data_IF_990296389160
#
_entry.id   IF_990296389160
#
_cell.length_a   1.000
_cell.length_b   1.000
_cell.length_c   1.000
_cell.angle_alpha   90.00
_cell.angle_beta   90.00
_cell.angle_gamma   90.00
#
_symmetry.space_group_name_H-M   'P 1'
#
loop_
_entity.id
_entity.type
_entity.pdbx_description
1 polymer ?
#
# COMPACT_ATOMS: atom_id res chain seq x y z
N UNK A 1 -6.31 8.85 6.34
CA UNK A 1 -5.80 7.23 6.26
C UNK A 1 -6.63 6.19 6.66
N UNK A 2 -7.26 4.93 5.70
CA UNK A 2 -8.01 4.23 6.15
C UNK A 2 -7.79 2.76 6.33
N UNK A 3 -8.41 2.16 6.93
CA UNK A 3 -7.96 0.75 7.27
C UNK A 3 -8.78 -0.02 6.38
N UNK A 4 -9.60 0.56 5.29
CA UNK A 4 -10.04 -0.69 4.64
C UNK A 4 -10.90 0.45 3.01
N UNK A 5 -11.26 -0.20 2.00
CA UNK A 5 -11.50 0.57 0.68
C UNK A 5 -13.04 1.59 1.07
N UNK A 6 -13.81 0.46 1.40
CA UNK A 6 -15.22 0.75 1.53
C UNK A 6 -15.24 2.05 2.56
N UNK A 7 -14.02 1.91 3.52
CA UNK A 7 -13.91 3.21 4.44
C UNK A 7 -13.30 4.59 3.50
N UNK A 8 -12.69 4.11 2.90
CA UNK A 8 -12.07 5.25 1.73
C UNK A 8 -13.64 5.68 0.69
N UNK A 9 -14.42 4.67 0.39
CA UNK A 9 -15.54 5.45 -0.15
C UNK A 9 -16.51 5.51 0.64
N UNK A 10 -16.80 5.92 1.64
CA UNK A 10 -17.62 6.50 2.46
C UNK A 10 -17.37 7.63 2.90
N UNK A 11 -15.96 7.47 3.05
CA UNK A 11 -15.01 9.55 3.40
C UNK A 11 -15.17 10.04 1.90
N UNK A 12 -14.99 9.69 1.04
CA UNK A 12 -15.26 10.36 -0.14
C UNK A 12 -16.45 10.59 -0.46
N UNK A 13 -17.49 9.74 -0.38
CA UNK A 13 -18.83 9.99 -0.06
C UNK A 13 -19.52 11.70 0.81
N UNK A 14 -18.59 11.61 1.84
CA UNK A 14 -18.62 12.41 2.52
C UNK A 14 -17.81 14.32 2.29
N UNK A 15 -17.34 13.87 1.32
CA UNK A 15 -16.77 15.19 0.79
C UNK A 15 -15.12 15.51 0.81
N UNK A 16 -14.44 14.50 1.73
CA UNK A 16 -13.42 13.91 1.88
C UNK A 16 -12.66 13.94 0.46
N UNK A 17 -11.02 14.14 0.14
CA UNK A 17 -10.03 13.57 -0.75
C UNK A 17 -8.55 13.42 0.78
N UNK A 18 -7.47 13.06 -0.80
CA UNK A 18 -6.24 12.74 -0.24
C UNK A 18 -6.74 11.15 0.76
N UNK A 19 -6.88 9.96 -0.03
CA UNK A 19 -7.07 8.95 0.99
C UNK A 19 -6.15 7.86 1.02
N UNK A 20 -5.12 7.51 1.91
CA UNK A 20 -4.50 6.66 1.94
C UNK A 20 -5.39 5.10 2.84
N UNK A 21 -5.01 4.23 2.13
CA UNK A 21 -5.66 3.01 2.25
C UNK A 21 -4.26 2.30 2.85
N UNK A 22 -4.17 2.12 4.35
CA UNK A 22 -2.86 2.08 4.79
C UNK A 22 -2.69 0.27 5.01
N UNK A 23 -3.71 -0.52 4.30
CA UNK A 23 -3.02 -1.63 3.92
C UNK A 23 -3.70 -2.32 2.82
N UNK A 24 -2.95 -3.55 2.28
CA UNK A 24 -3.37 -4.28 0.86
C UNK A 24 -4.73 -4.56 1.01
N UNK A 25 -5.28 -4.86 0.27
CA UNK A 25 -6.14 -5.18 -0.36
C UNK A 25 -6.01 -6.26 -1.61
N UNK A 26 -7.25 -7.73 -1.66
CA UNK A 26 -6.81 -8.37 -2.74
C UNK A 26 -8.24 -8.69 -3.18
N UNK A 27 -9.14 -8.09 -2.77
CA UNK A 27 -10.44 -8.34 -3.25
C UNK A 27 -11.01 -7.34 -4.57
N UNK A 28 -11.78 -8.17 -5.69
CA UNK A 28 -11.86 -7.46 -6.77
C UNK A 28 -12.70 -6.07 -6.66
N UNK A 29 -13.94 -6.20 -5.50
CA UNK A 29 -14.84 -5.03 -5.55
C UNK A 29 -13.88 -3.78 -5.11
N UNK A 30 -13.07 -4.02 -4.24
CA UNK A 30 -11.95 -2.96 -3.83
C UNK A 30 -11.79 -2.62 -4.60
N UNK A 31 -10.98 -3.43 -5.71
CA UNK A 31 -10.11 -3.02 -7.06
C UNK A 31 -11.20 -1.76 -7.81
N UNK A 32 -12.46 -2.47 -8.35
CA UNK A 32 -13.60 -1.79 -8.60
C UNK A 32 -13.86 -0.67 -7.84
N UNK A 33 -13.80 -0.08 -6.72
CA UNK A 33 -14.06 1.13 -6.07
C UNK A 33 -12.36 1.94 -6.56
N UNK A 34 -11.83 1.67 -6.07
CA UNK A 34 -10.45 2.32 -6.51
C UNK A 34 -10.39 2.83 -7.95
N UNK A 35 -10.34 2.07 -8.51
CA UNK A 35 -10.78 2.57 -10.03
C UNK A 35 -11.43 3.71 -10.06
N UNK A 36 -12.92 3.68 -9.38
CA UNK A 36 -13.64 4.23 -9.66
C UNK A 36 -13.76 5.84 -9.10
N UNK A 37 -12.81 5.56 -8.09
CA UNK A 37 -12.77 6.94 -7.20
C UNK A 37 -11.23 7.26 -7.48
N UNK A 38 -10.76 7.45 -8.29
CA UNK A 38 -9.24 7.40 -8.65
C UNK A 38 -9.33 8.05 -10.10
N UNK A 39 -10.36 7.54 -10.86
CA UNK A 39 -10.47 7.62 -12.75
C UNK A 39 -11.70 7.94 -12.83
N UNK A 40 -12.41 7.62 -12.35
CA UNK A 40 -13.97 8.48 -12.48
C UNK A 40 -14.19 9.59 -11.70
N UNK A 41 -13.89 9.29 -10.71
CA UNK A 41 -14.22 10.52 -9.44
C UNK A 41 -13.06 11.45 -9.86
N UNK A 42 -11.98 11.12 -9.87
CA UNK A 42 -10.67 12.08 -10.06
C UNK A 42 -10.17 12.45 -8.42
N UNK A 43 -10.78 11.45 -7.90
CA UNK A 43 -9.98 11.67 -5.92
C UNK A 43 -8.65 10.95 -6.38
N UNK A 44 -7.67 11.86 -5.19
CA UNK A 44 -6.47 11.56 -4.53
C UNK A 44 -6.82 10.03 -3.78
N UNK A 45 -6.79 8.96 -4.00
CA UNK A 45 -6.36 7.97 -3.26
C UNK A 45 -5.28 6.91 -3.84
N UNK A 46 -4.50 6.37 -2.68
CA UNK A 46 -3.80 5.51 -2.92
C UNK A 46 -3.81 4.05 -2.00
N UNK A 47 -3.59 3.14 -2.26
CA UNK A 47 -3.31 1.69 -1.42
C UNK A 47 -1.98 1.49 -1.14
N UNK A 48 -1.57 0.78 0.53
CA UNK A 48 -0.32 -0.02 0.59
C UNK A 48 -0.32 -1.44 0.04
N UNK A 49 0.64 -1.41 -0.51
CA UNK A 49 1.28 -3.01 -1.34
C UNK A 49 2.55 -3.14 -0.66
N UNK A 50 2.61 -4.75 -0.69
CA UNK A 50 3.87 -5.62 -0.43
C UNK A 50 4.11 -6.89 -0.78
N UNK A 51 3.23 -7.17 -2.24
CA UNK A 51 3.27 -8.66 -2.58
C UNK A 51 3.39 -8.15 -3.92
N UNK A 52 4.20 -9.28 -4.67
CA UNK A 52 4.33 -8.78 -6.29
C UNK A 52 3.15 -9.48 -6.84
N UNK A 53 2.52 -10.47 -6.53
CA UNK A 53 1.32 -10.94 -6.94
C UNK A 53 -0.23 -10.23 -7.03
N UNK A 54 0.01 -9.22 -6.31
CA UNK A 54 -1.25 -8.39 -5.91
C UNK A 54 -1.24 -7.09 -6.34
N UNK A 55 0.66 -6.94 -6.61
CA UNK A 55 0.58 -5.63 -7.63
C UNK A 55 0.63 -5.60 -8.68
N UNK A 56 0.11 -7.32 -9.57
CA UNK A 56 0.59 -7.59 -10.82
C UNK A 56 -0.79 -7.97 -10.98
N UNK A 57 -1.70 -8.07 -9.90
CA UNK A 57 -3.00 -8.16 -10.05
C UNK A 57 -4.00 -6.64 -10.08
N UNK A 58 -3.30 -5.94 -9.37
CA UNK A 58 -4.00 -4.37 -9.45
C UNK A 58 -3.80 -3.78 -10.57
N UNK A 59 -2.54 -4.10 -11.25
CA UNK A 59 -2.02 -3.45 -12.73
C UNK A 59 -2.84 -3.52 -13.40
N UNK A 60 -3.06 -5.31 -13.59
CA UNK A 60 -4.29 -5.68 -14.66
C UNK A 60 -5.44 -5.18 -14.89
N UNK A 61 -6.18 -4.91 -13.48
CA UNK A 61 -7.16 -4.60 -13.18
C UNK A 61 -7.22 -2.55 -13.91
N UNK A 62 -6.28 -2.16 -13.14
CA UNK A 62 -6.11 -0.90 -13.72
C UNK A 62 -6.01 -0.87 -14.99
N UNK A 63 -6.16 -1.77 -16.03
CA UNK A 63 -5.96 -1.30 -17.29
C UNK A 63 -7.33 -0.60 -17.98
N UNK A 64 -6.61 0.19 -18.86
CA UNK A 64 -7.54 1.57 -19.46
C UNK A 64 -7.66 2.88 -18.54
N UNK A 65 -7.23 2.75 -17.53
CA UNK A 65 -7.41 4.11 -16.55
C UNK A 65 -6.56 5.14 -17.18
N UNK A 66 -6.97 6.47 -17.19
CA UNK A 66 -6.37 7.68 -17.76
C UNK A 66 -5.27 8.43 -17.23
N UNK A 67 -4.72 8.01 -16.38
CA UNK A 67 -3.39 7.79 -15.08
C UNK A 67 -3.37 6.67 -14.49
N UNK A 68 -1.95 6.63 -14.48
CA UNK A 68 -1.55 5.54 -13.59
C UNK A 68 -2.11 5.54 -11.88
N UNK A 69 -2.78 4.93 -11.55
CA UNK A 69 -2.80 4.67 -9.76
C UNK A 69 -1.75 4.72 -9.04
N UNK A 70 -1.85 5.71 -8.18
CA UNK A 70 -1.04 5.49 -7.11
C UNK A 70 -0.64 4.83 -6.26
N UNK A 71 0.47 3.77 -5.68
CA UNK A 71 1.08 3.19 -4.77
C UNK A 71 1.64 3.14 -3.60
N UNK A 72 1.33 2.77 -2.44
CA UNK A 72 2.48 2.91 -1.35
C UNK A 72 3.06 1.67 -1.23
N UNK A 73 4.47 1.71 -1.25
CA UNK A 73 5.11 0.08 -1.37
C UNK A 73 5.35 -0.04 0.64
N UNK A 74 5.40 -1.17 1.01
CA UNK A 74 5.25 -1.28 2.76
C UNK A 74 6.17 -2.40 2.91
N UNK A 75 7.08 -1.94 4.01
CA UNK A 75 7.86 -2.91 4.18
C UNK A 75 8.29 -3.32 5.98
N UNK A 76 8.81 -4.35 6.12
CA UNK A 76 9.19 -4.57 7.46
C UNK A 76 9.83 -3.84 8.08
N UNK A 77 9.73 -3.19 9.12
CA UNK A 77 10.42 -2.31 10.66
C UNK A 77 10.29 -3.23 11.65
N UNK A 78 10.66 -4.48 11.84
CA UNK A 78 10.84 -4.97 12.71
C UNK A 78 12.11 -5.09 12.80
N UNK A 79 12.43 -4.87 14.77
CA UNK A 79 13.80 -5.09 15.19
C UNK A 79 14.06 -6.45 15.36
N UNK A 80 15.34 -6.93 14.90
CA UNK A 80 15.54 -8.13 14.54
C UNK A 80 17.46 -8.32 15.13
N UNK A 81 17.58 -8.81 16.31
CA UNK A 81 18.69 -9.06 16.55
C UNK A 81 19.27 -10.30 16.88
N UNK A 82 20.59 -10.50 17.09
CA UNK A 82 21.31 -12.38 17.38
C UNK A 82 21.18 -13.07 16.14
N UNK A 83 21.52 -12.34 15.18
CA UNK A 83 20.74 -12.98 13.62
C UNK A 83 19.76 -13.60 13.62
N UNK A 84 18.59 -12.63 13.60
CA UNK A 84 17.71 -13.13 13.54
C UNK A 84 16.64 -14.02 14.78
N UNK A 85 17.05 -14.45 16.02
CA UNK A 85 16.97 -15.32 17.13
C UNK A 85 15.50 -14.34 17.36
N UNK A 86 15.93 -13.02 17.63
CA UNK A 86 14.83 -12.41 18.65
C UNK A 86 14.88 -11.49 17.68
N UNK A 87 13.13 -11.37 17.21
CA UNK A 87 12.12 -10.35 16.58
C UNK A 87 11.28 -9.62 17.46
N UNK A 88 11.14 -8.10 17.55
CA UNK A 88 10.25 -7.48 17.86
C UNK A 88 9.57 -6.86 17.31
N UNK A 89 8.06 -6.85 16.86
CA UNK A 89 7.50 -5.84 16.31
C UNK A 89 6.33 -7.07 15.48
N UNK A 90 5.41 -6.20 14.53
CA UNK A 90 4.63 -6.99 13.73
C UNK A 90 5.05 -7.95 12.47
N UNK A 91 4.40 -9.03 11.67
CA UNK A 91 4.89 -9.23 10.79
C UNK A 91 4.03 -8.93 9.70
N UNK A 92 4.01 -7.65 9.15
CA UNK A 92 2.91 -6.76 8.68
C UNK A 92 4.01 -6.99 6.76
N UNK A 93 4.96 -6.92 6.47
CA UNK A 93 4.79 -6.94 5.43
C UNK A 93 6.51 -8.24 5.07
N UNK A 94 6.05 -9.31 3.96
CA UNK A 94 7.14 -10.22 3.80
C UNK A 94 8.53 -9.77 3.22
N UNK A 95 8.82 -7.98 2.77
CA UNK A 95 9.70 -7.41 2.47
C UNK A 95 10.74 -7.13 3.31
N UNK A 96 12.01 -7.88 3.86
CA UNK A 96 12.77 -7.65 4.90
C UNK A 96 14.30 -6.96 4.42
N UNK A 97 14.59 -7.25 3.01
CA UNK A 97 16.07 -6.49 2.88
C UNK A 97 15.60 -5.84 1.65
N UNK A 98 16.84 -4.86 1.65
CA UNK A 98 16.92 -4.05 0.36
C UNK A 98 16.93 -4.48 -0.68
N UNK A 99 17.31 -5.86 -1.11
CA UNK A 99 17.41 -6.59 -2.14
C UNK A 99 15.87 -7.09 -2.63
N UNK A 100 15.54 -7.17 -1.86
CA UNK A 100 14.04 -7.67 -1.88
C UNK A 100 13.30 -6.38 -2.16
N UNK A 101 13.60 -4.91 -1.65
CA UNK A 101 12.98 -3.61 -1.70
C UNK A 101 13.06 -3.35 -3.39
N UNK A 102 14.10 -3.03 -3.50
CA UNK A 102 15.08 -3.19 -5.38
C UNK A 102 14.08 -3.86 -6.33
N UNK A 103 14.21 -4.83 -5.84
CA UNK A 103 13.02 -5.87 -7.15
C UNK A 103 11.78 -5.83 -7.26
N UNK A 104 11.26 -5.38 -5.90
CA UNK A 104 9.96 -4.55 -6.00
C UNK A 104 9.73 -3.12 -6.25
N UNK A 105 11.00 -2.09 -6.10
CA UNK A 105 10.66 -1.17 -7.12
C UNK A 105 10.67 -1.38 -8.63
N UNK A 106 11.82 -2.15 -8.99
CA UNK A 106 11.74 -2.24 -10.33
C UNK A 106 10.71 -2.91 -10.88
N UNK A 107 9.95 -3.97 -10.26
CA UNK A 107 8.96 -4.59 -10.55
C UNK A 107 8.12 -3.45 -10.91
N UNK A 108 7.35 -2.68 -10.03
CA UNK A 108 6.20 -1.51 -9.87
C UNK A 108 6.42 -0.51 -11.12
N UNK A 109 8.00 -0.05 -11.53
CA UNK A 109 8.37 0.47 -12.67
C UNK A 109 7.82 -0.44 -13.89
N UNK A 110 8.05 -1.19 -14.53
CA UNK A 110 7.71 -1.85 -15.51
C UNK A 110 5.74 -2.02 -15.61
N UNK A 111 5.37 -1.55 -14.74
CA UNK A 111 3.85 -1.67 -14.85
C UNK A 111 3.43 -0.26 -15.09
N UNK A 112 2.46 -0.30 -16.32
CA UNK A 112 2.66 0.61 -17.04
C UNK A 112 0.69 1.80 -16.45
N UNK A 113 0.12 0.82 -15.61
CA UNK A 113 -0.91 1.82 -14.65
C UNK A 113 -0.73 1.87 -13.23
N UNK A 114 0.07 1.36 -12.65
CA UNK A 114 0.65 1.87 -11.17
C UNK A 114 1.85 3.26 -11.03
N UNK A 115 1.65 3.79 -10.38
CA UNK A 115 2.82 4.37 -10.04
C UNK A 115 3.10 4.51 -8.49
N UNK A 116 4.72 4.49 -7.84
CA UNK A 116 4.65 4.30 -6.85
C UNK A 116 4.78 5.81 -6.07
N UNK A 117 4.21 6.05 -5.09
CA UNK A 117 4.86 7.23 -4.39
C UNK A 117 5.21 7.72 -3.49
N UNK A 118 5.65 6.71 -2.51
CA UNK A 118 6.33 6.74 -1.18
C UNK A 118 6.30 5.13 -0.81
N UNK A 119 6.32 5.18 0.71
CA UNK A 119 7.24 4.00 1.36
C UNK A 119 5.92 4.32 2.73
N UNK A 120 5.35 3.39 3.25
CA UNK A 120 4.80 3.00 4.49
C UNK A 120 5.38 2.19 5.19
N UNK A 121 5.79 2.36 6.59
CA UNK A 121 6.39 1.34 7.22
C UNK A 121 5.51 1.79 8.87
N UNK A 122 5.56 0.86 9.85
CA UNK A 122 4.90 0.71 10.90
C UNK A 122 5.80 -0.11 12.18
N UNK A 123 6.31 0.68 12.92
CA UNK A 123 7.14 0.65 14.02
C UNK A 123 6.25 0.52 15.24
N UNK A 124 5.83 -0.98 15.10
CA UNK A 124 4.59 -1.41 16.33
C UNK A 124 5.92 -1.68 17.59
N UNK A 125 6.36 -1.79 17.81
CA UNK A 125 7.95 -2.05 18.51
C UNK A 125 7.63 -1.52 19.59
N UNK A 126 7.85 0.39 18.57
CA UNK A 126 7.67 1.90 19.86
C UNK A 126 6.46 1.97 19.96
N UNK A 127 4.92 1.73 19.09
CA UNK A 127 3.74 2.12 18.59
C UNK A 127 3.30 2.15 20.25
N UNK A 128 2.58 3.28 20.70
CA UNK A 128 1.95 3.31 21.86
C UNK A 128 3.16 4.27 23.13
N UNK A 129 3.93 3.89 22.94
CA UNK A 129 5.07 5.08 23.91
C UNK A 129 4.95 6.01 22.88
N UNK A 130 4.55 7.11 24.52
CA UNK A 130 4.46 8.40 23.80
C UNK A 130 6.31 9.20 24.36
N UNK A 131 6.43 10.32 23.35
CA UNK A 131 7.64 10.95 24.06
C UNK A 131 7.35 11.76 24.96
N UNK A 132 8.88 11.74 26.06
CA UNK A 132 8.96 11.84 27.54
C UNK A 132 9.67 13.61 27.54
#
# INVERSE_FOLDING_TARGET
MCFAVEEAQFLSSLGFDDLLIAYPSQQLSDYAILKDLHDRQKKTVSIVVDHPTSIQELNRFMEGISRPFPIILEFDASFRALGGRVHIGARRSPIRTIAQLIEMIELIQRLPFLRLEGFMVYESHIAGIGDT
#
